data_IF_338451620104
#
_entry.id   IF_338451620104
#
_cell.length_a   1.000
_cell.length_b   1.000
_cell.length_c   1.000
_cell.angle_alpha   90.00
_cell.angle_beta   90.00
_cell.angle_gamma   90.00
#
_symmetry.space_group_name_H-M   'P 1'
#
loop_
_entity.id
_entity.type
_entity.pdbx_description
1 polymer ?
#
# COMPACT_ATOMS: atom_id res chain seq x y z
N UNK A 1 13.71 8.68 -19.93
CA UNK A 1 13.84 6.94 -20.86
C UNK A 1 14.43 6.80 -21.63
N UNK A 2 14.81 7.29 -22.71
CA UNK A 2 15.15 6.98 -24.22
C UNK A 2 17.03 6.57 -23.50
N UNK A 3 17.54 7.10 -22.92
CA UNK A 3 18.87 6.96 -22.58
C UNK A 3 19.05 5.22 -21.79
N UNK A 4 18.24 4.99 -20.82
CA UNK A 4 17.35 3.77 -20.38
C UNK A 4 17.00 2.89 -21.25
N UNK A 5 16.86 2.76 -22.17
CA UNK A 5 16.02 2.25 -23.07
C UNK A 5 17.50 1.79 -24.29
N UNK A 6 18.13 2.59 -25.06
CA UNK A 6 19.04 2.52 -25.12
C UNK A 6 20.68 1.76 -25.07
N UNK A 7 19.87 1.67 -23.27
CA UNK A 7 21.70 1.11 -22.33
C UNK A 7 20.58 -0.76 -22.34
N UNK A 8 19.62 -0.98 -22.69
CA UNK A 8 19.28 -2.68 -22.07
C UNK A 8 18.69 -2.41 -20.72
N UNK A 9 18.65 -1.03 -20.05
CA UNK A 9 18.15 -1.14 -18.66
C UNK A 9 16.32 -1.39 -18.60
N UNK A 10 15.97 -2.62 -17.99
CA UNK A 10 14.37 -2.59 -17.72
C UNK A 10 13.49 -1.66 -17.53
N UNK A 11 13.02 -1.48 -18.27
CA UNK A 11 11.60 0.01 -17.62
C UNK A 11 10.39 -0.99 -17.88
N UNK A 12 9.68 -0.31 -16.80
CA UNK A 12 8.35 -0.41 -16.71
C UNK A 12 7.36 0.17 -18.13
N UNK A 13 6.25 -1.10 -18.98
CA UNK A 13 6.27 -0.69 -19.78
C UNK A 13 4.88 0.18 -19.96
N UNK A 14 4.14 0.17 -18.80
CA UNK A 14 3.04 0.86 -18.45
C UNK A 14 3.62 2.80 -17.62
N UNK A 15 4.78 2.76 -17.92
CA UNK A 15 5.22 4.16 -17.73
C UNK A 15 4.50 5.36 -18.85
N UNK A 16 3.55 5.65 -18.48
CA UNK A 16 3.40 7.32 -19.35
C UNK A 16 3.41 8.58 -18.98
N UNK A 17 3.93 9.31 -20.09
CA UNK A 17 3.67 10.52 -19.61
C UNK A 17 2.89 10.99 -20.17
N UNK A 18 2.20 12.12 -19.01
CA UNK A 18 0.65 13.10 -19.44
C UNK A 18 1.21 14.60 -19.33
N UNK A 19 -0.20 15.28 -19.76
CA UNK A 19 0.15 16.74 -19.88
C UNK A 19 -0.49 17.53 -18.67
N UNK A 20 -1.60 16.65 -18.49
CA UNK A 20 -2.69 17.32 -17.79
C UNK A 20 -2.73 16.83 -16.08
N UNK A 21 -3.76 17.14 -15.10
CA UNK A 21 -3.76 16.63 -14.14
C UNK A 21 -5.23 15.98 -14.21
N UNK A 22 -5.92 15.83 -15.34
CA UNK A 22 -7.32 15.00 -15.87
C UNK A 22 -6.63 13.45 -15.84
N UNK A 23 -5.31 13.80 -17.00
CA UNK A 23 -4.88 12.20 -17.72
C UNK A 23 -3.71 11.69 -16.58
N UNK A 24 -3.78 12.30 -15.55
CA UNK A 24 -3.14 11.87 -14.23
C UNK A 24 -4.00 11.02 -13.35
N UNK A 25 -5.85 11.67 -13.16
CA UNK A 25 -5.94 10.88 -12.67
C UNK A 25 -6.84 9.90 -13.30
N UNK A 26 -7.34 9.99 -15.13
CA UNK A 26 -7.49 9.16 -15.58
C UNK A 26 -6.75 7.44 -15.53
N UNK A 27 -5.38 7.90 -15.96
CA UNK A 27 -4.29 6.95 -15.39
C UNK A 27 -4.23 5.71 -13.85
N UNK A 28 -4.44 7.39 -13.31
CA UNK A 28 -4.72 6.45 -11.56
C UNK A 28 -5.84 5.17 -11.50
N UNK A 29 -7.11 5.45 -12.42
CA UNK A 29 -8.15 5.39 -12.14
C UNK A 29 -8.29 3.82 -13.11
N UNK A 30 -8.00 4.00 -14.17
CA UNK A 30 -7.53 2.89 -14.96
C UNK A 30 -6.54 1.42 -14.29
N UNK A 31 -5.46 1.83 -13.78
CA UNK A 31 -4.46 1.15 -13.12
C UNK A 31 -5.47 0.64 -11.52
N UNK A 32 -6.39 1.40 -10.99
CA UNK A 32 -7.03 0.78 -9.88
C UNK A 32 -7.77 -0.20 -10.10
N UNK A 33 -8.50 -0.22 -11.09
CA UNK A 33 -9.51 -1.08 -12.21
C UNK A 33 -8.68 -2.31 -12.77
N UNK A 34 -7.31 -2.19 -13.13
CA UNK A 34 -6.93 -3.24 -13.72
C UNK A 34 -5.99 -3.70 -13.51
N UNK A 35 -5.51 -3.39 -11.79
CA UNK A 35 -4.24 -3.74 -11.53
C UNK A 35 -3.87 -5.19 -11.66
N UNK A 36 -4.91 -6.24 -11.60
CA UNK A 36 -5.06 -7.41 -11.76
C UNK A 36 -4.07 -7.91 -13.09
N UNK A 37 -4.23 -7.30 -13.92
CA UNK A 37 -3.77 -7.32 -15.54
C UNK A 37 -2.34 -7.54 -15.58
N UNK A 38 -1.94 -6.97 -14.02
CA UNK A 38 -0.26 -6.39 -14.42
C UNK A 38 0.47 -7.97 -13.86
N UNK A 39 1.93 -9.12 -14.64
CA UNK A 39 2.37 -9.96 -13.98
C UNK A 39 2.91 -9.85 -12.32
N UNK A 40 2.89 -8.38 -11.74
CA UNK A 40 3.19 -8.45 -10.24
C UNK A 40 2.14 -7.20 -9.54
N UNK A 41 2.32 -7.43 -8.37
CA UNK A 41 1.04 -6.81 -7.82
C UNK A 41 1.49 -5.51 -7.74
N UNK A 42 0.55 -4.64 -7.42
CA UNK A 42 0.70 -2.68 -7.26
C UNK A 42 -0.40 -2.54 -6.15
N UNK A 43 0.26 -1.42 -5.66
CA UNK A 43 -0.34 -0.93 -4.44
C UNK A 43 -1.18 0.70 -4.53
N UNK A 44 -0.41 0.87 -6.01
CA UNK A 44 -0.40 2.34 -6.15
C UNK A 44 0.52 3.05 -7.35
N UNK A 45 0.47 4.17 -7.54
CA UNK A 45 1.21 4.70 -8.60
C UNK A 45 1.96 5.63 -8.41
N UNK A 46 2.96 6.18 -9.22
CA UNK A 46 4.48 7.21 -8.35
C UNK A 46 4.63 8.13 -9.58
N UNK A 47 3.71 9.60 -8.86
CA UNK A 47 3.95 10.65 -10.44
C UNK A 47 5.02 11.29 -9.79
N UNK A 48 5.26 11.55 -10.66
CA UNK A 48 6.68 12.62 -11.18
C UNK A 48 6.90 13.95 -12.34
N UNK A 49 7.11 15.13 -11.45
CA UNK A 49 7.64 15.90 -12.44
C UNK A 49 8.36 15.47 -13.06
N UNK A 50 8.26 15.55 -14.81
CA UNK A 50 8.93 15.53 -16.26
C UNK A 50 10.41 16.17 -16.41
N UNK A 51 9.91 17.49 -16.13
CA UNK A 51 10.79 18.72 -16.63
C UNK A 51 12.06 18.30 -14.82
N UNK A 52 13.52 18.49 -15.40
CA UNK A 52 14.51 18.35 -14.25
C UNK A 52 14.69 19.88 -13.73
N UNK A 53 14.02 21.17 -14.61
CA UNK A 53 14.73 22.14 -14.14
C UNK A 53 13.50 22.36 -12.66
N UNK A 54 12.20 21.99 -13.12
CA UNK A 54 10.93 22.13 -12.41
C UNK A 54 11.08 21.68 -10.96
N UNK A 55 12.02 19.75 -10.98
CA UNK A 55 12.36 18.91 -10.05
C UNK A 55 13.51 19.52 -8.97
N UNK A 56 14.49 20.31 -10.02
CA UNK A 56 15.45 21.17 -9.40
C UNK A 56 14.59 22.72 -8.08
N UNK A 57 13.81 22.60 -8.79
CA UNK A 57 12.66 24.01 -7.94
C UNK A 57 11.94 23.48 -6.55
N UNK A 58 11.66 22.32 -6.93
CA UNK A 58 10.74 22.10 -6.12
C UNK A 58 11.74 20.90 -4.67
N UNK A 59 12.89 21.00 -5.57
CA UNK A 59 14.24 20.74 -4.42
C UNK A 59 13.27 18.91 -3.02
N UNK A 60 14.33 18.88 -2.69
CA UNK A 60 13.57 18.06 -1.80
C UNK A 60 13.35 18.12 -0.12
N UNK A 61 12.61 17.58 0.85
CA UNK A 61 12.29 18.07 2.21
C UNK A 61 13.45 16.65 2.81
N UNK A 62 13.55 16.80 3.62
CA UNK A 62 14.40 16.00 4.56
C UNK A 62 14.31 14.17 4.54
N UNK A 63 13.47 13.73 3.43
CA UNK A 63 12.78 12.39 3.74
C UNK A 63 12.32 11.99 2.08
N UNK A 64 12.48 13.11 1.67
CA UNK A 64 11.50 12.75 0.53
C UNK A 64 11.47 13.93 -0.67
N UNK A 65 11.58 13.93 -2.11
CA UNK A 65 11.40 14.94 -3.10
C UNK A 65 9.99 15.26 -3.28
N UNK A 66 9.73 16.69 -3.31
CA UNK A 66 9.11 17.43 -3.78
C UNK A 66 8.43 17.27 -4.72
N UNK A 67 8.90 17.01 -5.83
CA UNK A 67 8.40 16.90 -7.49
C UNK A 67 8.01 14.87 -7.19
N UNK A 68 7.75 14.55 -6.75
CA UNK A 68 7.66 13.25 -6.71
C UNK A 68 6.71 12.69 -5.64
N UNK A 69 5.21 12.16 -6.03
CA UNK A 69 4.45 11.77 -5.18
C UNK A 69 3.46 9.99 -5.11
N UNK A 70 3.13 9.56 -4.43
CA UNK A 70 2.69 8.16 -4.46
C UNK A 70 1.43 8.35 -4.44
N UNK A 71 -0.07 7.92 -5.34
CA UNK A 71 -1.24 7.45 -5.13
C UNK A 71 -1.43 6.80 -5.22
N UNK A 72 -1.99 6.18 -3.98
CA UNK A 72 -2.25 4.93 -3.58
C UNK A 72 -3.56 4.15 -3.43
N UNK A 73 -3.45 2.89 -4.23
CA UNK A 73 -5.29 2.85 -4.30
C UNK A 73 -5.84 2.28 -2.83
N UNK A 74 -7.08 2.46 -3.14
CA UNK A 74 -7.86 2.17 -1.78
C UNK A 74 -7.69 0.67 -1.21
N UNK A 75 -7.18 0.34 -0.29
CA UNK A 75 -6.67 -0.92 0.41
C UNK A 75 -8.36 -1.95 0.48
N UNK A 76 -8.35 -3.07 0.01
CA UNK A 76 -8.76 -3.81 -0.01
C UNK A 76 -9.38 -4.30 1.34
N UNK A 77 -10.32 -4.64 1.97
CA UNK A 77 -11.03 -4.55 3.02
C UNK A 77 -11.70 -5.93 3.16
N UNK A 78 -11.92 -6.95 3.94
CA UNK A 78 -12.28 -8.30 4.06
C UNK A 78 -13.27 -8.33 5.98
N UNK A 79 -13.66 -8.69 5.69
CA UNK A 79 -14.82 -9.01 6.66
C UNK A 79 -14.68 -10.33 7.88
N UNK A 80 -14.09 -10.30 8.90
CA UNK A 80 -13.87 -11.82 9.37
C UNK A 80 -14.19 -11.96 10.69
N UNK A 81 -14.29 -12.77 11.69
CA UNK A 81 -14.53 -12.93 12.88
C UNK A 81 -13.30 -12.92 14.14
N UNK A 82 -12.96 -12.31 15.09
CA UNK A 82 -11.92 -12.29 15.84
C UNK A 82 -11.94 -13.68 16.65
N UNK A 83 -11.32 -14.24 16.77
CA UNK A 83 -11.12 -15.65 17.80
C UNK A 83 -10.78 -15.77 18.63
N UNK A 84 -9.67 -15.44 18.57
CA UNK A 84 -8.65 -15.08 19.65
C UNK A 84 -7.51 -13.83 19.79
N UNK A 85 -6.66 -13.46 21.15
CA UNK A 85 -6.00 -12.07 20.77
C UNK A 85 -4.97 -13.09 21.98
N UNK A 86 -3.35 -13.55 20.64
CA UNK A 86 -2.27 -13.70 21.02
C UNK A 86 -1.25 -12.64 21.56
N UNK A 87 -0.58 -12.70 22.12
CA UNK A 87 0.93 -11.94 21.99
C UNK A 87 1.89 -13.04 21.47
N UNK A 88 2.42 -12.21 20.80
CA UNK A 88 3.77 -12.15 20.25
C UNK A 88 4.66 -11.43 20.64
N UNK A 89 6.03 -11.87 20.95
CA UNK A 89 7.61 -11.13 21.59
C UNK A 89 8.12 -10.83 20.03
N UNK A 90 8.21 -9.59 20.06
CA UNK A 90 9.21 -9.22 19.13
C UNK A 90 10.71 -9.26 18.66
N UNK A 91 11.46 -8.74 18.35
CA UNK A 91 13.03 -9.33 18.63
C UNK A 91 13.72 -8.09 19.42
N UNK A 92 12.75 -7.64 20.12
CA UNK A 92 13.54 -6.52 21.12
C UNK A 92 12.68 -6.38 22.60
N UNK A 93 11.80 -7.72 22.40
CA UNK A 93 11.43 -8.26 23.95
C UNK A 93 9.90 -7.39 24.04
N UNK A 94 9.75 -6.33 23.03
CA UNK A 94 8.16 -5.78 23.18
C UNK A 94 7.48 -7.13 22.36
N UNK A 95 6.55 -6.45 23.78
CA UNK A 95 4.87 -7.84 23.44
C UNK A 95 3.80 -7.01 22.58
N UNK A 96 3.41 -7.76 21.42
CA UNK A 96 2.30 -7.33 20.21
C UNK A 96 1.31 -8.39 20.25
N UNK A 97 -0.19 -7.64 20.40
CA UNK A 97 -1.05 -8.32 20.58
C UNK A 97 -1.73 -8.82 19.13
N UNK A 98 -1.72 -9.75 19.03
CA UNK A 98 -2.07 -10.53 17.75
C UNK A 98 -3.17 -11.12 17.68
N UNK A 99 -4.56 -10.40 16.78
CA UNK A 99 -5.90 -11.10 16.43
C UNK A 99 -5.19 -12.25 15.40
N UNK A 100 -6.28 -13.76 16.24
CA UNK A 100 -6.07 -14.96 15.47
C UNK A 100 -7.34 -14.58 14.90
N UNK A 101 -7.89 -14.57 13.78
CA UNK A 101 -8.79 -14.24 13.05
C UNK A 101 -9.78 -15.98 12.14
N UNK A 102 -11.05 -15.73 11.71
CA UNK A 102 -11.50 -16.65 10.57
C UNK A 102 -10.93 -16.66 9.09
N UNK A 103 -10.09 -17.54 8.75
CA UNK A 103 -9.24 -17.01 7.26
C UNK A 103 -10.74 -16.65 6.57
N UNK A 104 -9.52 -15.23 6.23
CA UNK A 104 -10.37 -14.99 4.68
C UNK A 104 -9.53 -14.45 3.69
N UNK A 105 -10.09 -14.51 2.14
CA UNK A 105 -8.95 -14.11 1.34
C UNK A 105 -8.83 -12.83 1.30
N UNK A 106 -7.82 -11.93 1.17
CA UNK A 106 -7.57 -10.63 1.06
C UNK A 106 -6.27 -10.71 0.31
N UNK A 107 -6.53 -9.66 -1.39
CA UNK A 107 -5.42 -9.55 -2.21
C UNK A 107 -5.05 -10.93 -2.41
N UNK A 108 -5.52 -12.11 -2.85
CA UNK A 108 -4.85 -13.23 -3.37
C UNK A 108 -4.22 -13.66 -2.60
N UNK A 109 -4.51 -13.70 -1.03
CA UNK A 109 -3.59 -14.22 -0.07
C UNK A 109 -5.04 -14.91 1.03
N UNK A 110 -4.81 -15.94 1.62
CA UNK A 110 -5.53 -15.89 3.20
C UNK A 110 -4.68 -15.56 4.03
N UNK A 111 -5.23 -14.73 4.55
CA UNK A 111 -5.45 -14.16 5.70
C UNK A 111 -6.12 -14.41 7.30
N UNK A 112 -5.01 -15.20 8.46
CA UNK A 112 -5.66 -15.81 9.08
C UNK A 112 -5.38 -14.89 10.65
N UNK A 113 -4.31 -13.73 10.94
CA UNK A 113 -4.06 -13.36 11.75
C UNK A 113 -3.13 -12.30 11.36
N UNK A 114 -3.72 -10.82 12.42
CA UNK A 114 -3.45 -9.97 12.02
C UNK A 114 -2.36 -8.82 13.13
N UNK A 115 -1.91 -7.86 12.96
CA UNK A 115 -1.22 -7.32 14.04
C UNK A 115 -2.21 -6.30 14.54
N UNK A 116 -2.36 -5.99 15.98
CA UNK A 116 -3.36 -4.86 16.48
C UNK A 116 -2.38 -3.73 17.43
N UNK A 117 -0.72 -3.87 16.87
CA UNK A 117 0.51 -3.10 16.91
C UNK A 117 0.38 -2.78 18.72
N UNK A 118 -0.10 -2.66 19.45
CA UNK A 118 -0.44 -2.70 20.88
C UNK A 118 -1.58 -2.74 21.25
N UNK A 119 -1.45 -3.14 23.26
CA UNK A 119 -2.69 -3.05 24.02
C UNK A 119 -3.59 -1.49 23.50
N UNK A 120 -3.22 -0.62 23.53
CA UNK A 120 -3.91 0.74 23.52
C UNK A 120 -4.99 0.70 22.04
N UNK A 121 -4.71 0.14 20.86
CA UNK A 121 -5.46 -0.13 20.08
C UNK A 121 -6.52 -1.23 20.74
N UNK A 122 -6.59 -2.48 21.12
CA UNK A 122 -6.89 -3.34 21.35
C UNK A 122 -8.31 -2.40 22.34
N UNK A 123 -7.91 -1.77 23.25
CA UNK A 123 -8.60 -0.69 24.42
C UNK A 123 -9.91 0.04 23.38
N UNK A 124 -9.08 0.84 22.82
CA UNK A 124 -9.83 2.00 21.77
C UNK A 124 -10.98 1.16 20.83
N UNK A 125 -10.32 -0.26 20.60
CA UNK A 125 -11.50 -0.60 19.56
C UNK A 125 -12.54 -1.37 20.17
N UNK A 126 -11.98 -1.08 21.53
CA UNK A 126 -13.17 -2.10 22.31
C UNK A 126 -13.39 -3.86 21.68
N UNK A 127 -12.16 -4.23 21.35
CA UNK A 127 -12.45 -5.64 21.08
C UNK A 127 -12.86 -6.62 21.92
N UNK A 128 -14.16 -7.51 21.18
CA UNK A 128 -14.50 -8.85 21.92
C UNK A 128 -14.34 -9.80 20.77
N UNK A 129 -13.97 -11.22 22.10
CA UNK A 129 -13.99 -12.55 21.25
C UNK A 129 -15.48 -12.73 20.40
N UNK A 130 -15.53 -12.82 19.37
CA UNK A 130 -16.88 -13.15 18.75
C UNK A 130 -16.81 -12.03 17.37
N UNK A 131 -16.44 -10.80 17.75
CA UNK A 131 -16.58 -9.31 17.07
C UNK A 131 -16.47 -9.58 15.58
N UNK A 132 -17.12 -9.21 14.76
CA UNK A 132 -17.19 -9.25 13.28
C UNK A 132 -16.16 -7.67 12.91
N UNK A 133 -14.89 -7.81 12.76
CA UNK A 133 -13.72 -7.07 12.07
C UNK A 133 -13.81 -7.14 10.93
N UNK A 134 -13.50 -5.83 10.50
CA UNK A 134 -12.46 -5.49 9.15
C UNK A 134 -11.36 -5.46 8.78
N UNK A 135 -10.76 -6.68 8.41
CA UNK A 135 -9.01 -6.37 7.59
C UNK A 135 -8.90 -5.69 6.64
N UNK A 136 -7.59 -5.03 7.04
CA UNK A 136 -7.10 -4.08 5.88
C UNK A 136 -5.74 -4.32 5.89
N UNK A 137 -5.38 -4.70 4.71
CA UNK A 137 -3.56 -4.67 4.56
C UNK A 137 -2.93 -3.89 4.39
N UNK A 138 -2.31 -3.65 5.88
CA UNK A 138 -0.99 -2.70 5.59
C UNK A 138 -0.08 -2.57 4.71
N UNK A 139 0.17 -1.64 4.74
CA UNK A 139 1.33 -1.52 3.25
C UNK A 139 2.87 -1.69 4.04
#
# INVERSE_FOLDING_TARGET
MDFLSQHEFPLNPETKLVSSIEDVLEFCRYWEDHKEELPYDIDGIVLKVNSLKQQKQLGFTAKSPRWATAFKFTAEQAATVLRSIEVGVGRTGILTPVAILDPVELNGTTVSRATLHNYDQVERFNLHLGDHVTLEKGG
#
